data_IF_151339671830
#
_entry.id   IF_151339671830
#
_cell.length_a   1.000
_cell.length_b   1.000
_cell.length_c   1.000
_cell.angle_alpha   90.00
_cell.angle_beta   90.00
_cell.angle_gamma   90.00
#
_symmetry.space_group_name_H-M   'P 1'
#
loop_
_entity.id
_entity.type
_entity.pdbx_description
1 polymer ?
#
# COMPACT_ATOMS: atom_id res chain seq x y z
N UNK A 1 -19.11 1.96 14.44
CA UNK A 1 -17.50 2.32 13.53
C UNK A 1 -17.45 3.16 12.54
N UNK A 2 -17.41 4.23 12.24
CA UNK A 2 -17.64 4.71 10.48
C UNK A 2 -16.57 4.10 9.92
N UNK A 3 -16.86 4.02 8.08
CA UNK A 3 -16.37 3.87 7.19
C UNK A 3 -14.79 4.18 7.09
N UNK A 4 -14.72 5.72 7.15
CA UNK A 4 -13.56 6.79 7.21
C UNK A 4 -12.79 6.15 8.84
N UNK A 5 -12.64 5.56 9.81
CA UNK A 5 -11.79 5.11 10.94
C UNK A 5 -10.86 4.23 9.95
N UNK A 6 -11.74 2.82 9.63
CA UNK A 6 -11.44 2.03 8.27
C UNK A 6 -10.28 2.22 7.71
N UNK A 7 -10.99 3.46 6.89
CA UNK A 7 -9.85 4.41 5.95
C UNK A 7 -8.46 4.75 6.31
N UNK A 8 -8.56 5.65 7.47
CA UNK A 8 -7.90 6.04 8.36
C UNK A 8 -6.85 4.86 8.39
N UNK A 9 -6.88 3.84 9.46
CA UNK A 9 -6.72 2.47 9.38
C UNK A 9 -5.60 1.93 8.38
N UNK A 10 -6.32 1.62 7.38
CA UNK A 10 -5.83 1.59 6.39
C UNK A 10 -4.78 2.28 5.58
N UNK A 11 -4.61 3.94 6.13
CA UNK A 11 -3.60 4.73 5.39
C UNK A 11 -2.55 4.08 6.48
N UNK A 12 -2.06 3.78 8.19
CA UNK A 12 -1.29 3.09 8.47
C UNK A 12 -0.50 2.32 8.66
N UNK A 13 -1.40 1.05 7.98
CA UNK A 13 -0.28 -0.45 7.99
C UNK A 13 -0.13 -0.77 6.24
N UNK A 14 -0.31 -0.11 5.30
CA UNK A 14 -0.13 -0.83 4.00
C UNK A 14 1.29 -1.54 3.83
N UNK A 15 2.59 -2.19 4.67
CA UNK A 15 3.22 -3.37 4.77
C UNK A 15 2.50 -4.28 5.78
N UNK A 16 2.37 -5.46 5.40
CA UNK A 16 2.30 -6.36 6.71
C UNK A 16 3.85 -6.79 6.96
N UNK A 17 3.82 -7.45 8.02
CA UNK A 17 4.90 -7.48 8.95
C UNK A 17 6.50 -7.47 8.43
N UNK A 18 6.80 -6.14 8.15
CA UNK A 18 8.55 -6.42 7.93
C UNK A 18 8.86 -6.45 9.39
N UNK A 19 9.47 -7.26 9.88
CA UNK A 19 9.94 -7.95 11.30
C UNK A 19 11.04 -6.52 12.37
N UNK A 20 10.49 -5.53 11.26
CA UNK A 20 11.16 -4.23 12.25
C UNK A 20 10.54 -2.95 12.23
N UNK A 21 9.94 -2.67 13.34
CA UNK A 21 9.07 -2.35 14.03
C UNK A 21 9.72 -0.49 13.29
N UNK A 22 8.41 0.05 12.58
CA UNK A 22 9.03 1.27 12.26
C UNK A 22 8.37 2.71 12.63
N UNK A 23 8.39 3.19 13.21
CA UNK A 23 7.73 4.60 14.24
C UNK A 23 6.67 5.26 12.42
N UNK A 24 5.50 5.38 13.16
CA UNK A 24 4.55 5.34 12.01
C UNK A 24 4.47 5.38 10.58
N UNK A 25 4.87 4.47 10.03
CA UNK A 25 4.81 3.44 8.81
C UNK A 25 6.01 4.05 7.90
N UNK A 26 6.31 4.53 7.89
CA UNK A 26 7.62 5.52 7.33
C UNK A 26 7.84 4.35 5.98
N UNK A 27 8.11 3.06 6.13
CA UNK A 27 8.35 1.91 4.92
C UNK A 27 7.65 1.76 4.11
N UNK A 28 6.36 1.35 4.89
CA UNK A 28 5.46 1.43 3.45
C UNK A 28 4.54 2.64 2.79
N UNK A 29 5.06 3.78 3.52
CA UNK A 29 5.64 5.01 2.67
C UNK A 29 6.06 5.12 1.69
N UNK A 30 7.42 4.72 1.59
CA UNK A 30 8.27 4.41 1.00
C UNK A 30 7.97 3.63 -0.19
N UNK A 31 7.48 2.40 0.33
CA UNK A 31 7.22 0.94 -1.16
C UNK A 31 5.65 1.82 -1.74
N UNK A 32 4.77 2.59 -1.54
CA UNK A 32 4.05 3.33 -2.00
C UNK A 32 4.67 4.04 -3.15
N UNK A 33 5.29 4.86 -2.47
CA UNK A 33 6.35 5.90 -3.60
C UNK A 33 7.00 5.32 -4.59
N UNK A 34 7.75 4.13 -4.21
CA UNK A 34 8.79 3.46 -5.25
C UNK A 34 7.67 2.91 -6.58
N UNK A 35 6.64 2.49 -6.04
CA UNK A 35 5.62 1.97 -6.86
C UNK A 35 5.19 2.76 -8.19
N UNK A 36 4.65 3.86 -6.71
CA UNK A 36 3.93 4.52 -7.89
C UNK A 36 5.01 5.09 -8.87
N UNK A 37 6.09 5.80 -8.67
CA UNK A 37 7.62 5.83 -9.54
C UNK A 37 7.77 5.21 -10.78
N UNK A 38 7.57 3.66 -10.08
CA UNK A 38 7.77 2.37 -11.43
C UNK A 38 7.12 2.49 -12.12
N UNK A 39 5.38 2.48 -12.07
CA UNK A 39 4.30 2.70 -12.80
C UNK A 39 4.43 4.10 -13.77
N UNK A 40 4.33 4.84 -13.06
CA UNK A 40 4.42 5.86 -14.21
C UNK A 40 5.85 6.33 -14.84
N UNK A 41 7.02 5.55 -14.74
CA UNK A 41 8.24 5.44 -15.64
C UNK A 41 7.98 4.49 -16.56
N UNK A 42 7.28 3.29 -16.21
CA UNK A 42 7.04 1.94 -17.13
C UNK A 42 6.17 2.62 -18.02
N UNK A 43 5.01 3.37 -17.64
CA UNK A 43 3.90 3.68 -18.60
C UNK A 43 3.92 4.97 -19.17
N UNK A 44 4.93 5.31 -18.79
CA UNK A 44 5.40 6.84 -19.60
C UNK A 44 4.19 8.18 -19.48
N UNK A 45 3.89 8.11 -18.32
CA UNK A 45 2.57 8.67 -18.09
C UNK A 45 3.08 9.73 -17.44
N UNK A 46 2.92 11.13 -16.94
CA UNK A 46 2.62 12.48 -16.62
C UNK A 46 2.49 12.45 -15.08
N UNK A 47 3.43 13.01 -14.33
CA UNK A 47 3.02 13.41 -12.74
C UNK A 47 1.56 13.55 -12.72
N UNK A 48 0.41 14.20 -13.41
CA UNK A 48 -0.74 14.08 -13.15
C UNK A 48 -1.15 13.06 -13.13
N UNK A 49 -1.22 11.66 -13.24
CA UNK A 49 -1.46 10.31 -12.69
C UNK A 49 -1.08 10.21 -11.63
N UNK A 50 -0.24 10.85 -10.46
CA UNK A 50 0.01 10.47 -9.33
C UNK A 50 -1.04 9.99 -8.05
N UNK A 51 -1.99 10.64 -8.59
CA UNK A 51 -3.08 9.98 -7.88
C UNK A 51 -4.00 8.42 -8.08
N UNK A 52 -4.16 8.69 -9.67
CA UNK A 52 -4.47 7.48 -9.60
C UNK A 52 -3.24 5.99 -9.87
N UNK A 53 -2.15 6.64 -10.05
CA UNK A 53 -0.89 5.42 -9.48
C UNK A 53 -0.86 5.25 -7.88
N UNK A 54 -1.28 6.02 -7.32
CA UNK A 54 -1.17 5.92 -5.76
C UNK A 54 -1.87 5.20 -5.27
N UNK A 55 -3.72 5.01 -6.17
CA UNK A 55 -4.71 4.67 -5.46
C UNK A 55 -4.66 2.51 -6.35
N UNK A 56 -4.14 2.58 -7.46
CA UNK A 56 -3.60 1.42 -8.29
C UNK A 56 -2.35 0.82 -6.93
N UNK A 57 -1.36 1.31 -6.87
CA UNK A 57 -0.12 1.06 -6.31
C UNK A 57 -0.77 -0.06 -4.26
N UNK A 58 -1.50 1.07 -4.16
CA UNK A 58 -2.47 0.72 -2.94
C UNK A 58 -3.09 -0.54 -2.91
N UNK A 59 -4.24 -0.40 -4.14
CA UNK A 59 -5.07 -1.42 -4.73
C UNK A 59 -4.31 -2.95 -4.72
N UNK A 60 -2.89 -3.01 -5.14
CA UNK A 60 -2.73 -3.84 -5.48
C UNK A 60 -1.59 -4.71 -4.41
N UNK A 61 -1.10 -3.78 -3.22
CA UNK A 61 -0.77 -4.08 -2.13
C UNK A 61 -1.81 -4.90 -1.38
N UNK A 62 -3.14 -4.52 -1.54
CA UNK A 62 -3.86 -4.84 -0.54
C UNK A 62 -4.04 -6.51 -1.02
N UNK A 63 -4.06 -6.42 -2.53
CA UNK A 63 -4.83 -7.68 -2.85
C UNK A 63 -3.88 -8.93 -3.23
N UNK A 64 -2.24 -8.35 -3.19
CA UNK A 64 -1.30 -9.14 -3.41
C UNK A 64 -0.90 -10.11 -2.11
N UNK A 65 -0.27 -11.38 -2.55
CA UNK A 65 0.08 -11.88 -0.95
C UNK A 65 1.48 -11.31 -0.61
N UNK A 66 1.32 -11.25 1.07
CA UNK A 66 1.90 -10.69 1.35
C UNK A 66 2.49 -12.29 2.38
N UNK A 67 4.32 -11.56 1.62
CA UNK A 67 5.55 -12.84 2.71
C UNK A 67 5.06 -12.72 4.90
N UNK A 68 4.60 -11.33 4.64
CA UNK A 68 4.38 -10.99 5.91
C UNK A 68 3.44 -11.60 6.95
N UNK A 69 2.18 -11.62 5.56
CA UNK A 69 0.64 -12.56 6.06
C UNK A 69 0.87 -13.90 5.71
N UNK A 70 1.95 -14.88 5.62
CA UNK A 70 1.89 -16.23 5.30
C UNK A 70 2.06 -16.27 4.15
N UNK A 71 1.71 -15.30 3.78
CA UNK A 71 1.65 -15.49 1.87
C UNK A 71 0.00 -14.97 1.71
N UNK A 72 -1.05 -14.68 2.52
CA UNK A 72 -2.14 -14.39 2.77
C UNK A 72 -2.27 -13.42 2.15
N UNK A 73 -3.87 -12.93 1.50
CA UNK A 73 -3.78 -11.31 1.04
C UNK A 73 -4.20 -10.59 2.01
N UNK A 74 -4.12 -9.65 2.14
CA UNK A 74 -4.06 -8.50 3.42
C UNK A 74 -5.59 -8.30 3.10
N UNK A 75 -6.28 -8.16 2.08
CA UNK A 75 -7.64 -7.58 2.29
C UNK A 75 -8.73 -8.94 2.49
N UNK A 76 -8.18 -9.91 2.43
CA UNK A 76 -8.56 -11.48 3.27
C UNK A 76 -8.54 -11.11 4.56
N UNK A 77 -7.41 -10.75 5.32
CA UNK A 77 -6.88 -10.85 6.83
C UNK A 77 -8.13 -9.59 7.43
N UNK A 78 -8.94 -8.72 7.13
CA UNK A 78 -9.32 -7.44 6.89
C UNK A 78 -10.93 -7.33 6.93
N UNK A 79 -11.30 -8.84 6.73
CA UNK A 79 -12.65 -9.17 6.10
C UNK A 79 -13.26 -10.57 7.07
#
# INVERSE_FOLDING_TARGET
MSQLEKLEFIYSDVCGPMDVETLGGNRTNRTILEKVRCMLKTTKLPKVFWGEATQIACYLINRSPSSSLNFEVPEKAWT
#
